data_IF_686967613595
#
_entry.id   IF_686967613595
#
_cell.length_a   1.000
_cell.length_b   1.000
_cell.length_c   1.000
_cell.angle_alpha   90.00
_cell.angle_beta   90.00
_cell.angle_gamma   90.00
#
_symmetry.space_group_name_H-M   'P 1'
#
loop_
_entity.id
_entity.type
_entity.pdbx_description
1 polymer ?
#
# COMPACT_ATOMS: atom_id res chain seq x y z
N UNK A 1 -36.07 -13.78 -38.17
CA UNK A 1 -35.01 -13.49 -36.79
C UNK A 1 -35.18 -12.26 -35.62
N UNK A 2 -36.40 -12.19 -36.12
CA UNK A 2 -36.53 -11.42 -34.74
C UNK A 2 -37.40 -12.16 -33.40
N UNK A 3 -38.29 -13.30 -33.58
CA UNK A 3 -38.96 -14.36 -32.91
C UNK A 3 -38.16 -14.65 -31.95
N UNK A 4 -36.93 -15.62 -32.12
CA UNK A 4 -35.81 -15.97 -31.94
C UNK A 4 -35.00 -15.25 -30.63
N UNK A 5 -34.52 -13.55 -30.80
CA UNK A 5 -33.79 -12.90 -30.03
C UNK A 5 -35.28 -12.54 -28.74
N UNK A 6 -36.22 -12.33 -29.23
CA UNK A 6 -37.38 -12.52 -27.80
C UNK A 6 -37.59 -13.54 -27.47
N UNK A 7 -37.69 -14.53 -28.20
CA UNK A 7 -37.54 -15.74 -27.11
C UNK A 7 -35.97 -15.84 -26.14
N UNK A 8 -34.80 -15.25 -26.30
CA UNK A 8 -33.67 -15.64 -25.61
C UNK A 8 -33.60 -14.40 -24.59
N UNK A 9 -34.49 -13.36 -24.77
CA UNK A 9 -34.96 -12.63 -23.99
C UNK A 9 -35.46 -13.05 -22.41
N UNK A 10 -36.43 -13.45 -22.85
CA UNK A 10 -37.87 -14.05 -21.97
C UNK A 10 -37.02 -15.12 -20.96
N UNK A 11 -36.08 -16.17 -21.58
CA UNK A 11 -35.78 -16.80 -20.80
C UNK A 11 -34.88 -16.39 -20.33
N UNK A 12 -33.62 -15.40 -19.96
CA UNK A 12 -32.99 -14.80 -19.35
C UNK A 12 -33.67 -14.15 -18.60
N UNK A 13 -34.57 -12.82 -18.60
CA UNK A 13 -35.53 -12.73 -17.65
C UNK A 13 -35.81 -13.34 -16.57
N UNK A 14 -36.53 -14.70 -16.71
CA UNK A 14 -36.93 -15.82 -15.98
C UNK A 14 -35.91 -16.08 -15.29
N UNK A 15 -34.79 -16.60 -15.58
CA UNK A 15 -33.08 -17.11 -14.76
C UNK A 15 -33.14 -16.11 -13.82
N UNK A 16 -33.16 -14.44 -14.52
CA UNK A 16 -32.64 -13.61 -13.50
C UNK A 16 -33.73 -13.71 -12.24
N UNK A 17 -35.04 -13.64 -12.45
CA UNK A 17 -36.21 -13.56 -11.95
C UNK A 17 -35.69 -14.81 -11.03
N UNK A 18 -35.72 -15.97 -10.62
CA UNK A 18 -35.25 -16.74 -10.09
C UNK A 18 -34.58 -17.18 -8.89
N UNK A 19 -33.21 -16.48 -9.96
CA UNK A 19 -31.63 -15.92 -8.64
C UNK A 19 -32.21 -14.88 -7.81
N UNK A 20 -32.67 -13.81 -8.55
CA UNK A 20 -33.61 -12.54 -7.09
C UNK A 20 -34.31 -13.97 -6.07
N UNK A 21 -35.17 -14.40 -6.61
CA UNK A 21 -36.24 -15.17 -5.79
C UNK A 21 -35.71 -15.90 -4.72
N UNK A 22 -34.35 -16.68 -4.93
CA UNK A 22 -33.35 -17.65 -4.41
C UNK A 22 -32.80 -16.40 -2.88
N UNK A 23 -32.37 -15.47 -3.75
CA UNK A 23 -31.57 -14.57 -2.83
C UNK A 23 -32.36 -14.10 -1.80
N UNK A 24 -33.46 -13.84 -2.27
CA UNK A 24 -34.84 -12.78 -1.41
C UNK A 24 -35.24 -13.93 -0.17
N UNK A 25 -35.40 -15.09 -0.88
CA UNK A 25 -35.93 -16.34 0.18
C UNK A 25 -34.86 -16.62 1.42
N UNK A 26 -33.18 -16.81 0.80
CA UNK A 26 -32.26 -16.98 1.54
C UNK A 26 -32.33 -15.74 2.55
N UNK A 27 -32.02 -14.10 2.39
CA UNK A 27 -31.74 -12.95 3.02
C UNK A 27 -33.16 -13.29 4.10
N UNK A 28 -34.58 -13.44 3.58
CA UNK A 28 -35.54 -13.50 4.27
C UNK A 28 -35.30 -14.30 5.51
N UNK A 29 -35.07 -15.92 5.41
CA UNK A 29 -35.06 -17.11 6.31
C UNK A 29 -33.30 -16.39 7.28
N UNK A 30 -32.38 -15.87 6.49
CA UNK A 30 -31.71 -15.70 7.46
C UNK A 30 -31.74 -14.80 8.77
N UNK A 31 -32.94 -13.88 8.37
CA UNK A 31 -33.26 -12.84 9.13
C UNK A 31 -34.54 -13.06 10.23
N UNK A 32 -34.86 -14.40 9.96
CA UNK A 32 -36.28 -14.67 10.90
C UNK A 32 -35.73 -15.43 12.06
N UNK A 33 -34.30 -15.24 12.02
CA UNK A 33 -33.66 -16.11 13.05
C UNK A 33 -34.00 -17.37 13.72
N UNK A 34 -34.36 -18.29 12.79
CA UNK A 34 -35.01 -19.45 12.81
C UNK A 34 -34.15 -20.71 12.89
N UNK A 35 -32.47 -20.35 12.31
CA UNK A 35 -31.54 -21.45 13.07
C UNK A 35 -31.07 -21.34 14.04
N UNK A 36 -32.09 -22.22 14.96
CA UNK A 36 -32.51 -22.99 16.55
C UNK A 36 -31.20 -24.14 16.11
N UNK A 37 -30.36 -24.47 16.65
CA UNK A 37 -29.42 -25.62 16.80
C UNK A 37 -30.02 -26.84 16.81
N UNK A 38 -31.08 -27.07 16.68
CA UNK A 38 -32.01 -28.05 16.62
C UNK A 38 -32.16 -28.78 15.32
N UNK A 39 -32.50 -27.71 14.57
CA UNK A 39 -33.25 -27.61 13.07
C UNK A 39 -31.94 -28.25 12.16
N UNK A 40 -30.53 -27.74 12.67
CA UNK A 40 -29.28 -28.36 12.14
C UNK A 40 -29.24 -29.10 12.35
N UNK A 41 -29.20 -29.82 13.51
CA UNK A 41 -28.95 -31.36 13.36
C UNK A 41 -29.93 -31.94 13.15
N UNK A 42 -31.23 -31.74 13.18
CA UNK A 42 -31.81 -32.68 12.49
C UNK A 42 -32.28 -32.74 10.95
N UNK A 43 -31.49 -31.60 9.93
CA UNK A 43 -31.68 -31.65 8.91
C UNK A 43 -30.26 -32.49 8.57
N UNK A 44 -28.72 -32.39 9.73
CA UNK A 44 -27.73 -33.15 9.35
C UNK A 44 -28.06 -34.38 9.65
N UNK A 45 -29.00 -35.12 10.52
CA UNK A 45 -29.71 -36.67 10.92
C UNK A 45 -30.33 -37.25 9.42
N UNK A 46 -31.44 -36.25 9.13
CA UNK A 46 -32.09 -36.52 8.21
C UNK A 46 -30.96 -36.85 6.70
N UNK A 47 -30.11 -36.30 6.28
CA UNK A 47 -29.26 -36.10 5.48
C UNK A 47 -28.15 -37.93 5.97
N UNK A 48 -27.87 -37.93 6.94
CA UNK A 48 -26.90 -39.28 7.37
C UNK A 48 -28.27 -40.06 7.27
N UNK A 49 -29.32 -40.05 7.44
CA UNK A 49 -30.34 -41.45 7.31
C UNK A 49 -30.41 -41.31 8.85
N UNK A 50 -30.58 -40.82 9.78
CA UNK A 50 -30.45 -40.93 11.24
C UNK A 50 -31.61 -40.65 11.76
N UNK A 51 -32.92 -41.14 11.76
CA UNK A 51 -33.91 -40.97 12.20
C UNK A 51 -34.14 -40.46 13.94
N UNK A 52 -34.22 -39.24 14.17
CA UNK A 52 -34.58 -38.78 15.42
C UNK A 52 -35.18 -39.26 16.50
N UNK A 53 -35.90 -39.87 15.57
CA UNK A 53 -37.59 -40.33 16.40
C UNK A 53 -36.96 -41.49 17.24
N UNK A 54 -36.83 -42.18 16.42
CA UNK A 54 -35.68 -43.70 16.69
C UNK A 54 -34.82 -43.66 17.93
N UNK A 55 -34.02 -42.87 17.86
CA UNK A 55 -33.02 -42.53 19.21
C UNK A 55 -33.64 -42.41 20.11
N UNK A 56 -34.47 -41.55 19.99
CA UNK A 56 -35.40 -40.66 21.41
C UNK A 56 -36.08 -41.63 22.04
N UNK A 57 -36.49 -42.81 21.42
CA UNK A 57 -37.07 -44.29 22.04
C UNK A 57 -36.34 -44.80 22.59
N UNK A 58 -35.46 -44.77 21.85
CA UNK A 58 -33.74 -45.90 22.09
C UNK A 58 -33.05 -45.13 23.67
N UNK A 59 -33.48 -44.04 23.63
CA UNK A 59 -32.94 -43.53 25.16
C UNK A 59 -33.90 -43.44 26.18
N UNK A 60 -35.07 -43.40 25.86
CA UNK A 60 -35.92 -43.85 26.80
C UNK A 60 -36.55 -44.91 27.54
N UNK A 61 -35.49 -46.09 26.64
CA UNK A 61 -35.79 -47.34 26.78
C UNK A 61 -34.37 -47.66 27.48
N UNK A 62 -33.41 -47.24 27.50
CA UNK A 62 -32.40 -47.76 28.66
C UNK A 62 -32.79 -46.77 29.62
N UNK A 63 -33.00 -47.79 30.22
CA UNK A 63 -32.46 -47.64 31.99
C UNK A 63 -31.05 -47.57 32.21
N UNK A 64 -30.76 -46.55 32.30
CA UNK A 64 -28.98 -46.22 32.90
C UNK A 64 -28.49 -47.22 33.77
N UNK A 65 -27.49 -48.05 33.33
CA UNK A 65 -27.08 -48.82 34.68
C UNK A 65 -26.86 -47.92 35.26
N UNK A 66 -27.01 -47.78 36.57
CA UNK A 66 -26.96 -46.94 37.63
C UNK A 66 -24.83 -47.45 38.24
N UNK A 67 -24.60 -46.19 37.75
CA UNK A 67 -22.89 -46.62 37.26
C UNK A 67 -22.67 -46.23 39.35
N UNK A 68 -22.30 -47.61 39.81
CA UNK A 68 -21.66 -47.82 41.13
C UNK A 68 -20.53 -46.60 41.31
N UNK A 69 -21.40 -45.26 41.70
CA UNK A 69 -20.25 -44.01 41.91
C UNK A 69 -19.60 -44.25 43.45
N UNK A 70 -18.17 -45.05 43.35
CA UNK A 70 -17.16 -45.07 44.40
C UNK A 70 -17.03 -43.69 44.56
N UNK A 71 -17.23 -43.39 45.44
CA UNK A 71 -17.06 -41.88 46.36
C UNK A 71 -15.41 -42.00 46.22
N UNK A 72 -15.33 -40.17 45.67
CA UNK A 72 -13.95 -40.77 45.58
C UNK A 72 -13.30 -40.40 46.55
N UNK A 73 -11.73 -41.33 46.80
CA UNK A 73 -10.88 -40.90 48.04
C UNK A 73 -10.63 -39.88 48.13
N UNK A 74 -10.55 -39.20 49.17
CA UNK A 74 -9.84 -37.63 49.52
C UNK A 74 -8.70 -36.77 48.58
N UNK A 75 -7.78 -38.03 48.62
CA UNK A 75 -6.65 -38.29 47.99
C UNK A 75 -6.39 -38.01 46.44
N UNK A 76 -7.73 -38.39 46.22
CA UNK A 76 -7.98 -38.18 44.33
C UNK A 76 -8.61 -37.05 44.30
N UNK A 77 -9.15 -36.64 45.16
CA UNK A 77 -9.99 -35.56 44.83
C UNK A 77 -8.92 -34.27 44.90
N UNK A 78 -7.86 -34.52 45.97
CA UNK A 78 -6.62 -33.28 45.71
C UNK A 78 -5.34 -33.58 44.73
N UNK A 79 -5.54 -34.40 44.23
CA UNK A 79 -4.45 -34.72 42.88
C UNK A 79 -5.45 -34.56 41.82
N UNK A 80 -6.32 -34.34 41.20
CA UNK A 80 -7.09 -33.95 40.73
C UNK A 80 -7.41 -32.42 40.45
N UNK A 81 -7.77 -32.08 41.99
CA UNK A 81 -7.66 -30.89 41.91
C UNK A 81 -6.04 -29.80 41.23
N UNK A 82 -5.01 -30.40 41.85
CA UNK A 82 -3.59 -30.05 41.66
C UNK A 82 -3.60 -30.21 40.06
N UNK A 83 -3.49 -31.08 39.34
CA UNK A 83 -3.46 -31.19 37.85
C UNK A 83 -4.66 -30.12 37.46
N UNK A 84 -5.70 -30.05 37.82
CA UNK A 84 -6.88 -28.66 37.20
C UNK A 84 -5.63 -27.21 37.65
N UNK A 85 -5.40 -27.32 38.16
CA UNK A 85 -4.20 -25.97 38.96
C UNK A 85 -3.06 -25.60 37.76
N UNK A 86 -2.26 -26.89 37.73
CA UNK A 86 -1.16 -27.19 36.80
C UNK A 86 -1.58 -26.48 35.23
N UNK A 87 -2.57 -27.36 34.69
CA UNK A 87 -3.54 -27.13 33.84
C UNK A 87 -3.44 -25.67 33.40
N UNK A 88 -4.30 -24.80 34.40
CA UNK A 88 -5.04 -23.47 34.14
C UNK A 88 -3.60 -22.35 34.27
N UNK A 89 -2.68 -22.86 34.79
CA UNK A 89 -1.30 -21.98 35.37
C UNK A 89 -0.59 -22.07 33.53
N UNK A 90 -0.63 -22.84 33.21
CA UNK A 90 0.35 -23.14 31.85
C UNK A 90 -1.05 -22.85 30.51
N UNK A 91 -2.00 -22.57 30.56
CA UNK A 91 -2.72 -21.70 29.95
C UNK A 91 -2.96 -20.57 30.06
N UNK A 92 -2.29 -20.16 31.53
CA UNK A 92 -2.02 -18.81 31.52
C UNK A 92 -0.84 -18.14 30.96
N UNK A 93 0.09 -18.74 31.48
CA UNK A 93 1.55 -18.43 30.37
C UNK A 93 1.07 -18.95 28.98
N UNK A 94 0.85 -19.71 28.49
CA UNK A 94 0.31 -19.79 26.87
C UNK A 94 -0.60 -18.70 26.53
N UNK A 95 -1.28 -18.11 27.03
CA UNK A 95 -1.51 -16.61 26.76
C UNK A 95 -1.19 -15.25 26.90
N UNK A 96 0.04 -15.18 28.18
CA UNK A 96 0.83 -14.40 28.09
C UNK A 96 1.88 -14.08 27.27
N UNK A 97 2.20 -15.45 27.10
CA UNK A 97 3.23 -15.69 25.85
C UNK A 97 2.88 -15.12 24.39
N UNK A 98 1.24 -15.35 24.17
CA UNK A 98 0.60 -15.04 23.18
C UNK A 98 0.39 -13.66 23.00
N UNK A 99 0.10 -13.33 23.99
CA UNK A 99 0.25 -11.54 24.13
C UNK A 99 1.08 -10.44 23.87
N UNK A 100 2.46 -11.17 24.33
CA UNK A 100 4.19 -10.84 24.27
C UNK A 100 4.26 -10.77 22.71
N UNK A 101 3.49 -12.00 22.12
CA UNK A 101 4.20 -11.89 20.98
C UNK A 101 3.43 -11.55 19.81
N UNK A 102 2.34 -11.22 19.97
CA UNK A 102 1.04 -9.74 18.90
C UNK A 102 1.89 -8.84 19.29
N UNK A 103 2.13 -8.28 20.58
CA UNK A 103 2.55 -6.87 21.30
C UNK A 103 3.71 -6.72 19.95
N UNK A 104 4.69 -7.74 20.26
CA UNK A 104 5.91 -7.63 19.57
C UNK A 104 5.75 -7.79 18.07
N UNK A 105 5.04 -8.33 17.25
CA UNK A 105 4.58 -8.24 15.99
C UNK A 105 3.55 -7.36 15.88
N UNK A 106 3.07 -6.53 16.70
CA UNK A 106 2.58 -4.71 16.07
C UNK A 106 3.66 -3.82 16.14
N UNK A 107 4.35 -3.72 17.16
CA UNK A 107 5.71 -2.87 17.25
C UNK A 107 6.50 -2.88 16.08
N UNK A 108 6.72 -4.03 15.28
CA UNK A 108 7.30 -4.11 14.54
C UNK A 108 6.88 -3.86 13.26
N UNK A 109 5.35 -4.00 12.98
CA UNK A 109 4.63 -3.70 11.78
C UNK A 109 4.54 -2.13 11.67
N UNK A 110 4.57 -1.72 12.98
CA UNK A 110 4.04 -0.01 12.81
C UNK A 110 6.07 0.68 12.76
N UNK A 111 6.64 0.11 13.12
CA UNK A 111 8.20 0.71 12.92
C UNK A 111 8.15 0.37 10.97
N UNK A 112 8.09 -0.35 10.41
CA UNK A 112 7.58 -0.96 9.10
C UNK A 112 7.18 -0.18 8.25
N UNK A 113 5.98 0.52 8.57
CA UNK A 113 4.89 1.34 8.24
C UNK A 113 5.59 2.97 8.15
N UNK A 114 6.10 2.99 9.37
CA UNK A 114 6.68 4.29 9.65
C UNK A 114 8.01 4.34 8.69
N UNK A 115 8.58 3.29 8.43
CA UNK A 115 10.13 3.44 7.67
C UNK A 115 9.15 3.35 6.78
N UNK A 116 8.18 3.01 5.97
CA UNK A 116 7.51 2.75 4.65
C UNK A 116 6.66 4.37 4.73
N UNK A 117 6.04 5.22 5.27
CA UNK A 117 5.36 6.28 5.06
C UNK A 117 6.51 7.32 4.84
N UNK A 118 7.71 7.08 5.97
CA UNK A 118 8.78 8.01 5.73
C UNK A 118 9.52 7.62 3.94
N UNK A 119 9.63 6.51 3.87
CA UNK A 119 10.38 6.38 2.39
C UNK A 119 9.32 7.08 1.30
N UNK A 120 8.26 7.25 1.67
CA UNK A 120 6.77 7.62 0.68
C UNK A 120 6.89 8.68 0.57
N UNK A 121 6.81 9.34 1.37
CA UNK A 121 7.26 10.73 1.59
C UNK A 121 8.49 11.58 1.15
N UNK A 122 8.95 11.12 1.51
CA UNK A 122 10.80 11.31 0.45
C UNK A 122 11.06 11.44 -0.92
N UNK A 123 10.22 10.04 -1.36
CA UNK A 123 9.85 9.89 -2.88
C UNK A 123 8.83 10.84 -2.98
N UNK A 124 7.59 11.25 -2.58
CA UNK A 124 6.93 12.08 -3.32
C UNK A 124 7.28 13.54 -3.31
N UNK A 125 8.03 14.07 -2.25
CA UNK A 125 8.48 15.47 -1.96
C UNK A 125 9.89 15.69 -3.29
N UNK A 126 10.50 14.44 -3.82
CA UNK A 126 11.61 14.42 -4.70
C UNK A 126 10.69 14.57 -6.33
N UNK A 127 10.08 13.57 -6.28
CA UNK A 127 8.76 13.77 -7.40
C UNK A 127 8.36 15.04 -7.54
N UNK A 128 7.93 16.08 -6.90
CA UNK A 128 7.45 16.93 -6.84
C UNK A 128 8.72 18.09 -7.61
N UNK A 129 9.73 17.94 -6.38
CA UNK A 129 11.26 18.92 -6.94
C UNK A 129 11.24 18.57 -8.19
N UNK A 130 11.45 17.77 -8.73
CA UNK A 130 11.13 17.01 -10.36
C UNK A 130 10.45 17.80 -11.16
N UNK A 131 9.34 17.71 -11.01
CA UNK A 131 8.10 18.39 -11.42
C UNK A 131 8.23 19.56 -11.32
N UNK A 132 8.95 20.47 -10.27
CA UNK A 132 8.63 21.55 -10.83
C UNK A 132 10.29 21.81 -10.96
N UNK A 133 11.09 21.01 -11.07
CA UNK A 133 12.32 21.31 -11.29
C UNK A 133 12.28 21.30 -13.31
N UNK A 134 11.26 20.54 -13.53
CA UNK A 134 11.04 20.52 -14.73
C UNK A 134 9.74 22.13 -15.15
N UNK A 135 9.54 22.47 -14.32
CA UNK A 135 8.47 23.61 -14.92
C UNK A 135 8.09 24.64 -13.81
N UNK A 136 9.04 25.21 -13.57
CA UNK A 136 8.91 27.18 -13.17
C UNK A 136 8.71 27.29 -14.01
N UNK A 137 7.99 27.46 -13.91
CA UNK A 137 6.82 29.11 -14.75
C UNK A 137 7.12 30.27 -14.85
N UNK A 138 8.42 30.71 -13.99
CA UNK A 138 8.75 31.71 -14.01
C UNK A 138 10.27 31.08 -14.80
N UNK A 139 10.78 30.39 -15.02
CA UNK A 139 12.10 29.99 -15.72
C UNK A 139 11.73 29.67 -17.14
N UNK A 140 10.06 29.51 -17.34
CA UNK A 140 9.61 29.83 -18.80
C UNK A 140 9.35 30.95 -19.40
N UNK A 141 9.25 31.85 -17.92
CA UNK A 141 9.08 33.26 -18.75
C UNK A 141 9.93 33.81 -19.15
N UNK A 142 10.96 33.67 -17.91
CA UNK A 142 12.48 33.85 -18.38
C UNK A 142 13.30 33.43 -19.40
N UNK A 143 12.92 32.12 -20.35
CA UNK A 143 13.53 31.46 -21.47
C UNK A 143 13.28 32.57 -22.15
N UNK A 144 11.35 33.08 -22.54
CA UNK A 144 10.96 33.30 -23.55
C UNK A 144 11.30 34.71 -23.68
N UNK A 145 11.51 35.37 -22.60
CA UNK A 145 12.13 36.67 -22.39
C UNK A 145 13.71 36.75 -23.27
N UNK A 146 14.72 35.78 -22.44
CA UNK A 146 15.90 35.84 -23.15
C UNK A 146 15.82 35.24 -24.51
N UNK A 147 15.21 34.66 -24.83
CA UNK A 147 15.02 34.04 -26.78
C UNK A 147 14.44 35.47 -27.38
N UNK A 148 13.73 36.27 -26.59
CA UNK A 148 13.03 37.49 -27.49
C UNK A 148 13.93 38.68 -27.31
N UNK A 149 14.63 38.88 -26.60
CA UNK A 149 15.69 39.67 -26.67
C UNK A 149 17.15 39.57 -28.00
N UNK A 150 17.88 40.41 -28.02
CA UNK A 150 18.78 40.64 -29.12
C UNK A 150 20.09 39.53 -28.13
N UNK A 151 20.79 38.97 -29.08
CA UNK A 151 21.71 37.91 -29.00
C UNK A 151 23.17 38.76 -27.71
N UNK A 152 23.18 39.76 -27.75
CA UNK A 152 24.03 40.05 -26.96
C UNK A 152 23.68 41.06 -25.98
N UNK A 153 22.53 41.14 -25.73
CA UNK A 153 21.86 41.34 -24.09
C UNK A 153 21.04 40.19 -23.42
N UNK A 154 20.92 39.63 -24.39
CA UNK A 154 20.56 38.05 -23.26
C UNK A 154 22.03 37.59 -22.78
N UNK A 155 23.15 37.94 -23.62
CA UNK A 155 24.40 37.52 -22.77
C UNK A 155 24.86 38.17 -21.66
N UNK A 156 24.80 39.24 -21.68
CA UNK A 156 25.07 40.11 -20.86
C UNK A 156 24.04 40.21 -19.14
N UNK A 157 22.85 39.76 -19.98
CA UNK A 157 21.51 39.04 -18.76
C UNK A 157 21.95 38.01 -17.95
N UNK A 158 22.63 36.94 -19.03
CA UNK A 158 23.23 35.65 -18.84
C UNK A 158 23.98 36.07 -17.40
N UNK A 159 25.25 36.65 -18.14
CA UNK A 159 26.45 37.30 -16.97
C UNK A 159 26.60 37.84 -15.69
N UNK A 160 25.04 38.64 -16.08
CA UNK A 160 24.75 38.93 -14.81
C UNK A 160 23.64 38.73 -13.46
N UNK A 161 23.26 37.42 -14.21
CA UNK A 161 22.52 36.35 -13.43
C UNK A 161 23.31 35.48 -12.88
N UNK A 162 24.67 35.03 -13.40
CA UNK A 162 25.92 34.23 -12.92
C UNK A 162 26.18 34.60 -11.76
N UNK A 163 26.13 35.96 -11.22
CA UNK A 163 26.87 36.55 -10.48
C UNK A 163 26.06 37.25 -9.03
N UNK A 164 24.76 36.80 -9.41
CA UNK A 164 23.82 37.10 -8.27
C UNK A 164 24.10 35.93 -7.41
N UNK A 165 24.08 35.05 -7.16
CA UNK A 165 23.57 33.90 -6.18
C UNK A 165 24.43 32.51 -6.76
N UNK A 166 25.31 31.60 -5.71
CA UNK A 166 26.04 30.27 -6.30
C UNK A 166 25.02 29.29 -7.18
N UNK A 167 23.67 29.22 -6.78
CA UNK A 167 22.18 28.44 -7.76
C UNK A 167 22.39 28.78 -8.45
N UNK A 168 22.68 30.20 -9.10
CA UNK A 168 22.40 31.29 -10.41
C UNK A 168 22.63 30.24 -11.54
N UNK A 169 24.06 29.47 -11.45
CA UNK A 169 24.39 28.56 -12.26
C UNK A 169 23.59 27.21 -12.57
N UNK A 170 22.80 26.78 -11.88
CA UNK A 170 21.65 25.72 -11.85
C UNK A 170 20.59 26.28 -12.87
N UNK A 171 20.10 27.74 -12.52
CA UNK A 171 19.03 27.96 -13.38
C UNK A 171 19.01 28.54 -14.54
N UNK A 172 20.46 28.90 -14.40
CA UNK A 172 20.99 29.38 -16.26
C UNK A 172 20.99 28.35 -17.17
N UNK A 173 21.96 26.70 -16.60
CA UNK A 173 21.87 25.64 -17.23
C UNK A 173 20.60 24.95 -17.78
N UNK A 174 19.63 25.40 -16.75
CA UNK A 174 18.30 24.89 -17.22
C UNK A 174 17.33 25.76 -18.30
N UNK A 175 17.73 26.92 -18.30
CA UNK A 175 17.26 27.80 -18.89
C UNK A 175 17.82 28.04 -20.51
N UNK A 176 19.25 27.82 -20.48
CA UNK A 176 19.85 27.12 -22.07
C UNK A 176 19.92 25.56 -22.68
N UNK A 177 19.39 24.74 -21.43
CA UNK A 177 19.41 23.97 -21.60
C UNK A 177 17.63 23.47 -22.95
N UNK A 178 16.52 23.92 -21.80
CA UNK A 178 15.57 24.34 -22.34
C UNK A 178 15.00 24.94 -24.01
N UNK A 179 16.43 26.00 -24.31
CA UNK A 179 16.66 26.92 -25.26
C UNK A 179 16.48 26.34 -26.69
N UNK A 180 15.77 26.65 -27.78
CA UNK A 180 15.89 26.21 -28.98
C UNK A 180 17.43 26.07 -29.67
N UNK A 181 17.60 25.40 -30.55
CA UNK A 181 19.16 25.31 -30.89
C UNK A 181 19.94 26.31 -31.42
N UNK A 182 18.68 26.83 -32.26
CA UNK A 182 19.37 27.80 -33.03
C UNK A 182 19.11 29.42 -32.01
N UNK A 183 18.25 29.97 -31.46
CA UNK A 183 19.13 30.71 -29.96
C UNK A 183 19.93 30.90 -29.34
N UNK A 184 20.04 29.50 -29.16
CA UNK A 184 21.56 28.96 -27.87
C UNK A 184 22.72 29.21 -28.79
N UNK A 185 23.06 28.73 -30.19
CA UNK A 185 23.71 29.01 -30.84
C UNK A 185 23.98 30.47 -30.67
N UNK A 186 23.31 31.40 -31.20
CA UNK A 186 23.67 32.84 -31.61
C UNK A 186 23.67 33.25 -29.99
N UNK A 187 23.25 33.21 -29.55
CA UNK A 187 23.47 33.54 -27.99
C UNK A 187 25.01 33.13 -27.55
N UNK A 188 25.84 31.53 -27.49
CA UNK A 188 26.70 31.61 -27.09
C UNK A 188 28.02 31.60 -27.71
N UNK A 189 27.73 32.24 -29.05
CA UNK A 189 28.52 32.73 -30.69
C UNK A 189 29.03 34.14 -29.57
N UNK A 190 28.25 34.72 -29.02
CA UNK A 190 28.24 36.38 -28.54
C UNK A 190 29.45 36.61 -27.43
N UNK A 191 29.80 35.17 -26.71
CA UNK A 191 30.91 35.28 -25.66
C UNK A 191 32.25 35.52 -26.07
N UNK A 192 32.80 36.40 -26.33
CA UNK A 192 33.98 36.43 -27.17
C UNK A 192 35.24 37.12 -26.26
N UNK A 193 35.06 37.29 -24.59
CA UNK A 193 36.39 37.79 -24.19
C UNK A 193 37.13 36.37 -23.46
N UNK A 194 38.03 36.53 -22.90
CA UNK A 194 38.66 34.66 -22.25
C UNK A 194 38.00 34.81 -21.36
N UNK A 195 37.31 35.58 -20.45
CA UNK A 195 36.45 35.62 -18.82
C UNK A 195 35.29 34.84 -19.40
N UNK A 196 34.37 34.92 -20.62
CA UNK A 196 33.28 35.20 -21.00
C UNK A 196 33.35 33.40 -21.38
N UNK A 197 34.11 33.16 -22.22
CA UNK A 197 34.75 32.04 -22.52
C UNK A 197 35.11 30.81 -21.39
N UNK A 198 35.55 31.56 -20.64
CA UNK A 198 35.30 30.36 -19.04
C UNK A 198 34.54 30.32 -18.41
N UNK A 199 33.43 31.19 -18.56
CA UNK A 199 32.38 31.32 -17.97
C UNK A 199 31.33 30.06 -19.15
N UNK A 200 31.11 30.44 -19.67
CA UNK A 200 30.95 29.53 -20.73
C UNK A 200 31.05 27.95 -20.76
N UNK A 201 32.47 27.52 -20.86
CA UNK A 201 32.98 26.25 -20.89
C UNK A 201 32.36 25.67 -19.51
N UNK A 202 32.32 26.67 -17.78
CA UNK A 202 32.01 26.29 -16.76
C UNK A 202 30.36 25.69 -17.19
N UNK A 203 29.45 26.80 -17.89
CA UNK A 203 28.20 26.23 -17.93
C UNK A 203 28.16 24.96 -19.10
N UNK A 204 29.24 24.65 -20.00
CA UNK A 204 28.70 23.68 -20.70
C UNK A 204 29.25 22.40 -20.28
N UNK A 205 30.35 21.90 -19.15
CA UNK A 205 30.78 21.17 -18.27
C UNK A 205 29.72 20.96 -16.95
N UNK A 206 29.00 21.37 -16.67
CA UNK A 206 27.38 21.37 -16.27
C UNK A 206 26.50 20.72 -16.89
N UNK A 207 26.04 21.14 -17.73
CA UNK A 207 25.51 20.62 -18.70
C UNK A 207 25.98 18.94 -19.47
N UNK A 208 27.11 18.78 -19.59
CA UNK A 208 27.78 17.64 -19.69
C UNK A 208 27.83 16.47 -18.47
N UNK A 209 27.69 17.46 -17.20
CA UNK A 209 27.81 16.67 -16.21
C UNK A 209 26.29 16.02 -16.03
N UNK A 210 25.42 16.72 -16.60
CA UNK A 210 23.85 16.39 -16.19
C UNK A 210 22.89 16.37 -14.94
N UNK A 211 23.92 17.80 -14.24
CA UNK A 211 23.19 18.35 -13.37
C UNK A 211 22.04 19.55 -14.42
N UNK A 212 20.69 19.74 -13.59
CA UNK A 212 20.35 19.01 -12.32
C UNK A 212 19.96 17.76 -12.19
N UNK A 213 19.66 16.83 -12.84
CA UNK A 213 19.15 15.53 -12.88
C UNK A 213 20.08 14.69 -12.44
N UNK A 214 20.98 15.07 -12.47
CA UNK A 214 21.89 13.62 -11.52
C UNK A 214 22.29 13.97 -10.28
N UNK A 215 22.07 15.16 -10.14
CA UNK A 215 22.13 15.40 -8.40
C UNK A 215 20.89 14.69 -7.44
N UNK A 216 19.78 15.18 -8.04
CA UNK A 216 18.16 14.48 -8.06
C UNK A 216 18.22 13.12 -7.33
N UNK A 217 18.77 12.50 -8.68
CA UNK A 217 19.15 11.20 -8.56
C UNK A 217 20.33 10.14 -7.72
N UNK A 218 21.05 11.19 -7.22
CA UNK A 218 22.47 10.87 -6.52
C UNK A 218 21.89 11.07 -4.83
N UNK A 219 21.11 12.34 -4.83
CA UNK A 219 20.30 12.20 -3.23
C UNK A 219 19.58 11.02 -3.16
N UNK A 220 18.65 10.39 -4.00
CA UNK A 220 17.44 9.85 -3.95
C UNK A 220 18.11 8.53 -3.48
N UNK A 221 19.01 8.18 -4.32
CA UNK A 221 20.21 6.75 -4.02
C UNK A 221 20.62 6.56 -2.76
N UNK A 222 21.37 7.81 -2.44
CA UNK A 222 21.96 7.90 -1.09
C UNK A 222 20.90 7.70 0.16
N UNK A 223 20.07 8.51 0.23
CA UNK A 223 18.88 7.75 0.79
C UNK A 223 18.32 6.90 1.10
N UNK A 224 18.03 5.91 0.09
CA UNK A 224 17.47 4.69 -0.16
C UNK A 224 18.48 3.54 0.48
N UNK A 225 20.18 4.17 0.14
CA UNK A 225 20.98 3.06 1.38
C UNK A 225 20.95 3.28 2.14
N UNK A 226 20.34 4.60 2.92
CA UNK A 226 19.95 4.58 4.39
C UNK A 226 18.76 3.96 5.23
N UNK A 227 18.05 3.26 4.42
CA UNK A 227 17.33 2.40 4.50
C UNK A 227 17.26 0.97 3.75
N UNK A 228 18.11 0.96 3.30
CA UNK A 228 18.77 -0.49 3.00
C UNK A 228 18.93 -1.55 4.47
N UNK A 229 18.03 -2.52 4.47
CA UNK A 229 18.63 -3.38 6.04
C UNK A 229 19.68 -3.66 6.44
N UNK A 230 20.77 -3.31 7.04
CA UNK A 230 21.99 -4.19 7.54
C UNK A 230 21.85 -5.75 7.12
N UNK A 231 22.33 -6.04 6.51
CA UNK A 231 22.30 -7.78 5.43
C UNK A 231 22.72 -8.31 6.81
N UNK A 232 22.04 -8.83 8.08
CA UNK A 232 22.21 -10.08 8.87
C UNK A 232 23.29 -10.95 8.41
#
# INVERSE_FOLDING_TARGET
MALVRMAGSFFAYLCVATVLAQIICVTMFANSGTFTKDKLYSLMALVYGIDEEAIREEVQNKDQPEVDREEPDMQQIIDERAERHLALDFRIQALDTGIENLRNMQSRLMEERRRYDQLKNGFDQRLKALEDGVLDDAILEVQRTLEALDPRQAKEQILMMLERDDKAMIDVVKIIKAMSTDKRKKIMGEFRTEDEQEKLADILDEIRRGVPDTEILGDARDQLKQFEPEAK
#
